data_IF_843631349712
#
_entry.id   IF_843631349712
#
_cell.length_a   1.000
_cell.length_b   1.000
_cell.length_c   1.000
_cell.angle_alpha   90.00
_cell.angle_beta   90.00
_cell.angle_gamma   90.00
#
_symmetry.space_group_name_H-M   'P 1'
#
loop_
_entity.id
_entity.type
_entity.pdbx_description
1 polymer ?
#
# COMPACT_ATOMS: atom_id res chain seq x y z
N UNK A 1 -17.98 -3.31 -24.74
CA UNK A 1 -17.08 -3.23 -24.03
C UNK A 1 -15.84 -4.24 -24.22
N UNK A 2 -14.79 -3.98 -24.21
CA UNK A 2 -13.33 -4.74 -24.82
C UNK A 2 -13.28 -5.32 -23.38
N UNK A 3 -12.33 -6.24 -23.61
CA UNK A 3 -11.63 -7.01 -22.61
C UNK A 3 -10.91 -6.75 -21.70
N UNK A 4 -10.26 -5.52 -22.48
CA UNK A 4 -9.31 -4.77 -21.81
C UNK A 4 -10.01 -3.95 -20.70
N UNK A 5 -11.21 -3.63 -21.03
CA UNK A 5 -11.72 -2.51 -19.79
C UNK A 5 -12.00 -3.28 -18.97
N UNK A 6 -12.54 -4.54 -18.97
CA UNK A 6 -12.93 -5.10 -18.04
C UNK A 6 -12.00 -5.58 -17.12
N UNK A 7 -10.48 -5.52 -17.84
CA UNK A 7 -9.39 -6.30 -16.67
C UNK A 7 -8.77 -4.51 -16.43
N UNK A 8 -9.49 -3.86 -16.43
CA UNK A 8 -8.87 -2.28 -15.99
C UNK A 8 -10.04 -2.05 -14.73
N UNK A 9 -11.20 -2.73 -14.91
CA UNK A 9 -12.13 -2.92 -13.87
C UNK A 9 -11.42 -3.23 -12.52
N UNK A 10 -11.03 -4.63 -13.22
CA UNK A 10 -10.91 -5.92 -12.25
C UNK A 10 -9.68 -5.21 -10.98
N UNK A 11 -8.43 -4.26 -11.88
CA UNK A 11 -7.57 -4.04 -11.43
C UNK A 11 -7.90 -3.25 -10.20
N UNK A 12 -8.65 -1.73 -10.84
CA UNK A 12 -9.83 -1.04 -10.06
C UNK A 12 -10.06 -1.43 -8.65
N UNK A 13 -10.87 -2.39 -8.69
CA UNK A 13 -11.36 -3.01 -7.63
C UNK A 13 -10.85 -4.00 -6.63
N UNK A 14 -9.89 -4.32 -7.21
CA UNK A 14 -8.69 -4.72 -6.55
C UNK A 14 -7.88 -3.77 -5.70
N UNK A 15 -7.25 -2.90 -6.48
CA UNK A 15 -6.86 -1.98 -5.65
C UNK A 15 -7.28 -0.72 -5.03
N UNK A 16 -8.85 -0.45 -4.65
CA UNK A 16 -9.79 -0.30 -4.14
C UNK A 16 -9.90 -0.83 -2.53
N UNK A 17 -9.73 -2.76 -2.88
CA UNK A 17 -10.15 -3.28 -1.70
C UNK A 17 -8.83 -3.27 -0.94
N UNK A 18 -7.46 -3.29 -1.71
CA UNK A 18 -6.12 -2.84 -1.22
C UNK A 18 -5.93 -1.70 -0.45
N UNK A 19 -6.75 -0.38 -0.79
CA UNK A 19 -6.52 0.53 -0.16
C UNK A 19 -7.11 0.75 1.04
N UNK A 20 -8.41 -0.37 1.30
CA UNK A 20 -9.33 0.00 2.09
C UNK A 20 -8.66 -1.10 3.80
N UNK A 21 -7.49 -1.69 2.87
CA UNK A 21 -7.07 -3.37 3.84
C UNK A 21 -6.08 -2.21 4.38
N UNK A 22 -5.49 -1.85 3.64
CA UNK A 22 -4.23 -0.44 3.95
C UNK A 22 -4.39 0.18 5.21
N UNK A 23 -5.34 1.06 4.57
CA UNK A 23 -6.23 2.05 6.02
C UNK A 23 -6.26 1.02 7.24
N UNK A 24 -6.65 -0.37 6.84
CA UNK A 24 -7.00 -1.00 8.12
C UNK A 24 -5.51 -1.83 8.65
N UNK A 25 -4.54 -1.12 8.27
CA UNK A 25 -3.09 -1.96 8.81
C UNK A 25 -2.77 -3.09 8.44
N UNK A 26 -3.52 -3.69 7.52
CA UNK A 26 -3.66 -5.40 7.35
C UNK A 26 -2.71 -5.68 6.13
N UNK A 27 -1.59 -5.13 6.14
CA UNK A 27 -0.70 -5.69 5.60
C UNK A 27 -0.30 -6.60 4.44
N UNK A 28 -0.17 -7.87 5.13
CA UNK A 28 -0.85 -8.89 5.05
C UNK A 28 -1.69 -9.11 3.42
N UNK A 29 -2.60 -8.74 4.24
CA UNK A 29 -3.98 -8.68 3.29
C UNK A 29 -3.68 -8.15 1.71
N UNK A 30 -2.77 -6.92 1.99
CA UNK A 30 -2.72 -6.00 1.04
C UNK A 30 -1.72 -7.19 0.30
N UNK A 31 -0.79 -7.27 0.65
CA UNK A 31 -0.09 -8.68 -0.36
C UNK A 31 -0.22 -9.76 -0.97
N UNK A 32 -1.39 -10.13 -0.08
CA UNK A 32 -2.05 -11.36 -1.12
C UNK A 32 -2.78 -10.67 -2.13
N UNK A 33 -3.15 -9.71 -2.36
CA UNK A 33 -4.56 -8.83 -3.13
C UNK A 33 -3.65 -8.46 -4.12
N UNK A 34 -1.62 -7.56 -4.01
CA UNK A 34 -0.81 -7.62 -4.66
C UNK A 34 -0.77 -8.18 -5.83
N UNK A 35 -0.72 -9.93 -5.11
CA UNK A 35 -0.15 -10.96 -6.13
C UNK A 35 -1.14 -11.38 -6.73
N UNK A 36 -2.65 -11.08 -6.83
CA UNK A 36 -3.32 -11.27 -7.80
C UNK A 36 -3.40 -10.31 -8.16
N UNK A 37 -3.29 -8.75 -8.12
CA UNK A 37 -3.31 -7.81 -8.92
C UNK A 37 -2.59 -7.46 -10.44
N UNK A 38 -1.07 -7.84 -9.64
CA UNK A 38 -0.18 -7.95 -10.47
C UNK A 38 -0.07 -8.37 -12.04
N UNK A 39 -0.29 -9.89 -11.92
CA UNK A 39 -0.67 -10.51 -13.17
C UNK A 39 -1.46 -9.68 -14.63
N UNK A 40 -2.77 -9.54 -13.62
CA UNK A 40 -3.60 -8.51 -14.47
C UNK A 40 -3.65 -7.53 -15.04
N UNK A 41 -2.43 -6.60 -14.24
CA UNK A 41 -2.03 -5.51 -14.44
C UNK A 41 -0.56 -6.16 -16.17
N UNK A 42 -0.03 -6.71 -15.92
CA UNK A 42 1.00 -7.15 -16.97
C UNK A 42 -0.02 -7.93 -17.91
N UNK A 43 -0.69 -8.81 -18.35
CA UNK A 43 -1.74 -9.03 -19.10
C UNK A 43 -2.32 -8.42 -19.86
N UNK A 44 -2.30 -6.98 -18.99
CA UNK A 44 -3.25 -5.74 -19.59
C UNK A 44 -2.82 -5.41 -21.04
N UNK A 45 -1.34 -5.31 -20.69
CA UNK A 45 -0.65 -4.64 -21.88
C UNK A 45 -0.10 -5.80 -22.91
N UNK A 46 -0.15 -5.06 -24.08
CA UNK A 46 -0.27 -3.90 -24.68
C UNK A 46 -1.67 -3.75 -24.84
N UNK A 47 -2.43 -2.35 -24.26
CA UNK A 47 -3.80 -2.22 -24.13
C UNK A 47 -4.73 -2.10 -25.83
N UNK A 48 -5.12 -3.20 -26.08
CA UNK A 48 -5.64 -2.78 -27.40
C UNK A 48 -7.20 -2.56 -26.82
N UNK A 49 -7.86 -1.67 -27.51
CA UNK A 49 -9.17 -1.06 -26.88
C UNK A 49 -9.67 -0.04 -28.24
N UNK A 50 -10.72 0.09 -28.50
CA UNK A 50 -11.30 0.97 -29.61
C UNK A 50 -11.00 2.35 -29.34
N UNK A 51 -11.38 2.83 -30.13
CA UNK A 51 -11.10 4.66 -30.46
C UNK A 51 -12.28 4.52 -29.67
N UNK A 52 -13.40 4.78 -29.34
CA UNK A 52 -14.37 5.19 -28.97
C UNK A 52 -14.09 4.82 -27.29
N UNK A 53 -13.41 3.92 -26.81
CA UNK A 53 -13.60 3.31 -25.45
C UNK A 53 -12.12 4.09 -24.88
N UNK A 54 -11.69 5.15 -25.47
CA UNK A 54 -9.89 5.30 -25.24
C UNK A 54 -9.75 6.57 -24.10
N UNK A 55 -10.66 7.03 -24.37
CA UNK A 55 -11.24 8.29 -22.81
C UNK A 55 -11.41 8.02 -21.51
N UNK A 56 -12.36 6.56 -21.93
CA UNK A 56 -12.54 5.45 -20.15
C UNK A 56 -11.45 4.67 -19.94
N UNK A 57 -10.72 4.62 -21.08
CA UNK A 57 -9.70 3.51 -20.25
C UNK A 57 -8.42 4.40 -19.84
N UNK A 58 -8.21 5.87 -20.54
CA UNK A 58 -7.60 6.94 -19.78
C UNK A 58 -7.82 7.11 -18.44
N UNK A 59 -9.03 7.53 -18.03
CA UNK A 59 -9.53 7.77 -16.98
C UNK A 59 -9.47 6.56 -15.92
N UNK A 60 -9.54 5.21 -15.98
CA UNK A 60 -9.46 4.07 -15.68
C UNK A 60 -7.64 4.32 -15.08
N UNK A 61 -7.04 4.44 -15.76
CA UNK A 61 -5.22 4.33 -15.89
C UNK A 61 -4.93 5.38 -14.81
N UNK A 62 -5.48 6.72 -14.85
CA UNK A 62 -5.33 7.65 -13.96
C UNK A 62 -6.15 7.19 -12.61
N UNK A 63 -6.82 6.84 -12.06
CA UNK A 63 -7.41 5.98 -11.34
C UNK A 63 -6.60 5.42 -10.89
N UNK A 64 -6.31 3.95 -11.31
CA UNK A 64 -5.18 3.30 -10.89
C UNK A 64 -3.81 4.18 -10.58
N UNK A 65 -3.08 5.06 -11.05
CA UNK A 65 -1.91 5.51 -10.87
C UNK A 65 -2.12 6.69 -9.38
N UNK A 66 -3.21 7.33 -9.49
CA UNK A 66 -3.83 7.87 -7.73
C UNK A 66 -4.04 6.79 -6.66
N UNK A 67 -4.02 5.44 -7.21
CA UNK A 67 -4.81 4.46 -5.73
C UNK A 67 -3.38 4.29 -5.48
N UNK A 68 -2.51 4.01 -6.59
CA UNK A 68 -1.29 2.94 -5.92
C UNK A 68 -0.44 4.21 -5.13
N UNK A 69 -0.29 5.36 -5.70
CA UNK A 69 0.43 6.49 -4.98
C UNK A 69 -0.09 6.66 -3.57
N UNK A 70 -1.85 6.78 -2.91
CA UNK A 70 -2.68 6.26 -2.06
C UNK A 70 -1.77 5.19 -1.00
N UNK A 71 -1.96 4.13 -1.69
CA UNK A 71 -1.20 3.12 -1.00
C UNK A 71 0.41 3.40 -0.56
N UNK A 72 1.37 3.77 -1.60
CA UNK A 72 2.46 3.87 -1.29
C UNK A 72 2.73 5.03 0.05
N UNK A 73 1.74 6.31 0.23
CA UNK A 73 1.63 7.02 0.80
C UNK A 73 1.23 6.56 2.66
N UNK A 74 0.36 5.38 2.34
CA UNK A 74 -0.58 4.71 3.73
C UNK A 74 1.27 3.88 3.98
N UNK A 75 1.98 3.09 3.31
CA UNK A 75 3.15 1.91 3.67
C UNK A 75 4.21 3.12 4.03
N UNK A 76 4.42 4.23 3.32
CA UNK A 76 5.44 4.96 4.16
C UNK A 76 5.16 5.49 5.57
N UNK A 77 3.70 5.65 5.59
CA UNK A 77 3.71 6.39 7.35
C UNK A 77 3.76 5.42 8.35
N UNK A 78 3.07 4.13 7.79
CA UNK A 78 3.31 2.93 8.85
C UNK A 78 4.28 2.40 9.10
N UNK A 79 5.25 2.44 7.77
CA UNK A 79 6.84 2.44 7.87
C UNK A 79 7.22 3.29 9.00
N UNK A 80 6.90 4.68 8.72
CA UNK A 80 7.55 5.72 9.88
C UNK A 80 7.09 5.39 11.44
N UNK A 81 5.94 5.59 11.85
CA UNK A 81 5.11 5.19 13.13
C UNK A 81 5.63 3.97 13.31
N UNK A 82 6.05 2.59 13.11
CA UNK A 82 6.65 1.58 13.38
C UNK A 82 8.47 1.57 13.87
N UNK A 83 8.98 2.89 13.44
CA UNK A 83 10.43 3.56 13.52
C UNK A 83 10.13 3.79 14.89
N UNK A 84 9.15 5.16 14.73
CA UNK A 84 9.09 6.41 15.88
C UNK A 84 9.32 5.25 17.29
N UNK A 85 7.91 4.17 17.05
CA UNK A 85 7.55 3.16 18.58
C UNK A 85 9.03 2.65 18.67
N UNK A 86 9.87 1.98 17.78
CA UNK A 86 11.35 1.69 18.54
C UNK A 86 11.79 2.42 18.77
N UNK A 87 12.38 3.53 18.11
CA UNK A 87 13.23 4.54 18.83
C UNK A 87 13.02 4.72 20.35
N UNK A 88 11.54 5.15 20.51
CA UNK A 88 10.71 5.65 21.89
C UNK A 88 11.16 4.21 22.69
N UNK A 89 10.63 2.91 22.60
CA UNK A 89 11.11 1.87 23.39
C UNK A 89 12.57 1.25 23.67
N UNK A 90 13.77 1.96 22.41
CA UNK A 90 15.37 1.88 23.03
C UNK A 90 15.90 2.84 24.00
N UNK A 91 15.08 4.10 23.94
CA UNK A 91 15.16 5.55 25.09
C UNK A 91 14.65 5.24 26.17
N UNK A 92 13.66 4.44 25.98
CA UNK A 92 12.77 3.84 27.75
C UNK A 92 13.47 2.53 28.25
N UNK A 93 14.52 1.78 27.36
CA UNK A 93 15.72 0.99 27.87
C UNK A 93 16.76 1.58 28.04
N UNK A 94 17.26 3.01 27.66
CA UNK A 94 18.03 3.46 27.89
C UNK A 94 17.88 3.93 29.59
N UNK A 95 16.76 4.67 29.76
CA UNK A 95 16.37 5.80 30.65
C UNK A 95 16.16 4.73 31.91
N UNK A 96 15.66 3.36 31.86
CA UNK A 96 15.80 2.54 32.71
C UNK A 96 17.04 2.04 33.15
N UNK A 97 17.93 1.51 32.39
CA UNK A 97 19.08 1.70 32.74
C UNK A 97 19.85 2.27 33.57
N UNK A 98 19.63 3.94 33.19
CA UNK A 98 20.69 4.53 33.70
C UNK A 98 19.72 5.10 35.51
N UNK A 99 18.44 4.62 35.74
CA UNK A 99 17.72 4.44 36.54
C UNK A 99 18.96 3.49 37.86
N UNK A 100 18.73 1.79 37.37
CA UNK A 100 18.91 1.08 37.95
C UNK A 100 20.55 0.82 37.98
N UNK A 101 21.22 1.64 37.33
CA UNK A 101 22.67 2.32 37.47
C UNK A 101 23.15 3.20 38.52
N UNK A 102 22.45 3.90 38.93
CA UNK A 102 22.18 5.40 39.62
C UNK A 102 22.09 4.39 41.00
N UNK A 103 20.69 3.81 41.20
CA UNK A 103 20.46 3.23 42.28
C UNK A 103 21.11 1.88 43.14
N UNK A 104 22.22 1.66 42.49
CA UNK A 104 23.26 0.92 43.30
C UNK A 104 24.10 0.62 43.48
N UNK A 105 24.80 2.37 43.64
CA UNK A 105 25.93 2.89 44.81
C UNK A 105 25.41 3.06 45.74
N UNK A 106 25.13 2.44 46.94
CA UNK A 106 25.14 2.92 48.47
C UNK A 106 26.22 2.06 48.88
#
# INVERSE_FOLDING_TARGET
MSQSIAVLQQILTLGRTMRDRALASEWEAVRKLESERFPLIESCFPLDVPTSEVASCRTMLEEIVEMDKSILSLASAARQDIGDHLDKLQLGRQANRAYTTVGSGG
#
